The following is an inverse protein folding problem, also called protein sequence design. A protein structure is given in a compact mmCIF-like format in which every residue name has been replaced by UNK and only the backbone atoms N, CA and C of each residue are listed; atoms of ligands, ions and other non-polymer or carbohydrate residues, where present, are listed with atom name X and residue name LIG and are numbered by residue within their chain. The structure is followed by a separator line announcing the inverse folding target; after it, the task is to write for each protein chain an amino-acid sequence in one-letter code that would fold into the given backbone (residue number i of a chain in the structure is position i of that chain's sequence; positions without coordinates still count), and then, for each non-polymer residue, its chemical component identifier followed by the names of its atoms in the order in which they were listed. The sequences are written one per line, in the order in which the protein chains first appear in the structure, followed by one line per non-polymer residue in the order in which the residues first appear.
data_IF_580364084314
#
_entry.id   IF_580364084314
#
_cell.length_a   1.000
_cell.length_b   1.000
_cell.length_c   1.000
_cell.angle_alpha   90.00
_cell.angle_beta   90.00
_cell.angle_gamma   90.00
#
_symmetry.space_group_name_H-M   'P 1'
#
loop_
_entity.id
_entity.type
_entity.pdbx_description
1 polymer ?
#
# COMPACT_ATOMS: atom_id res chain seq x y z
N UNK A 1 29.40 17.24 27.64
CA UNK A 1 28.48 17.72 26.69
C UNK A 1 28.72 17.58 25.33
N UNK A 2 29.57 17.66 24.62
CA UNK A 2 29.29 17.17 23.34
C UNK A 2 28.58 15.91 23.02
N UNK A 3 29.20 14.98 23.23
CA UNK A 3 28.25 13.67 23.19
C UNK A 3 27.32 13.74 22.87
N UNK A 4 26.27 14.36 24.23
CA UNK A 4 24.90 14.27 24.66
C UNK A 4 24.08 15.25 23.34
N UNK A 5 24.61 16.37 22.80
CA UNK A 5 24.25 16.95 22.32
C UNK A 5 24.87 16.79 20.77
N UNK A 6 25.28 15.08 20.26
CA UNK A 6 25.37 14.53 19.05
C UNK A 6 24.48 13.39 19.38
N UNK A 7 24.31 12.98 19.89
CA UNK A 7 22.98 11.80 20.44
C UNK A 7 21.89 12.38 19.96
N UNK A 8 21.40 13.65 20.91
CA UNK A 8 19.65 14.36 20.98
C UNK A 8 19.74 14.65 18.86
N UNK A 9 20.67 15.23 18.88
CA UNK A 9 20.65 15.94 17.57
C UNK A 9 20.63 14.83 16.41
N UNK A 10 20.80 13.40 16.35
CA UNK A 10 20.62 12.11 15.95
C UNK A 10 18.78 12.08 16.27
N UNK A 11 18.96 11.73 17.39
CA UNK A 11 17.42 11.52 17.58
C UNK A 11 16.41 12.43 17.15
N UNK A 12 16.41 13.83 16.54
CA UNK A 12 15.76 14.04 16.03
C UNK A 12 15.83 13.98 14.85
N UNK A 13 16.89 13.53 14.36
CA UNK A 13 16.77 12.95 12.73
C UNK A 13 16.14 11.68 12.58
N UNK A 14 16.07 11.17 13.25
CA UNK A 14 15.36 9.80 13.91
C UNK A 14 13.79 9.97 13.76
N UNK A 15 13.61 10.71 14.83
CA UNK A 15 11.63 11.51 15.06
C UNK A 15 11.23 12.17 14.08
N UNK A 16 11.86 12.43 13.49
CA UNK A 16 11.62 13.73 12.04
C UNK A 16 11.46 12.33 10.78
N UNK A 17 12.37 11.28 10.82
CA UNK A 17 12.08 9.96 9.54
C UNK A 17 10.65 9.19 10.06
N UNK A 18 10.92 8.74 11.22
CA UNK A 18 9.42 7.89 11.94
C UNK A 18 7.83 9.04 11.72
N UNK A 19 7.85 10.56 11.86
CA UNK A 19 7.43 11.24 11.74
C UNK A 19 6.40 11.50 10.65
N UNK A 20 7.68 11.89 9.90
CA UNK A 20 7.50 12.00 7.94
C UNK A 20 6.78 10.79 7.42
N UNK A 21 6.86 9.62 7.88
CA UNK A 21 6.80 7.96 7.71
C UNK A 21 5.27 8.09 8.11
N UNK A 22 4.58 8.36 8.93
CA UNK A 22 3.58 8.20 9.87
C UNK A 22 2.93 9.39 8.86
N UNK A 23 3.09 10.46 8.72
CA UNK A 23 2.53 11.21 7.73
C UNK A 23 2.22 10.92 6.23
N UNK A 24 3.00 10.55 5.74
CA UNK A 24 2.71 9.68 4.55
C UNK A 24 1.78 8.16 4.18
N UNK A 25 2.07 7.71 5.65
CA UNK A 25 1.16 6.72 6.30
C UNK A 25 -0.68 6.95 5.70
N UNK A 26 -0.43 7.98 6.67
CA UNK A 26 -2.26 9.06 6.40
C UNK A 26 -2.56 9.30 5.05
N UNK A 27 -1.33 9.72 4.52
CA UNK A 27 -1.74 10.12 3.38
C UNK A 27 -2.14 9.25 1.99
N UNK A 28 -1.35 8.25 2.60
CA UNK A 28 -1.55 7.20 1.61
C UNK A 28 -2.96 6.33 1.70
N UNK A 29 -3.46 6.04 3.23
CA UNK A 29 -4.57 5.41 3.59
C UNK A 29 -5.90 6.89 2.99
N UNK A 30 -5.56 7.82 3.03
CA UNK A 30 -6.95 8.91 2.75
C UNK A 30 -6.65 8.31 1.43
N UNK A 31 -5.74 8.68 0.33
CA UNK A 31 -5.85 8.74 -1.23
C UNK A 31 -6.70 7.44 -1.50
N UNK A 32 -6.37 6.33 -0.75
CA UNK A 32 -6.52 4.99 -1.48
C UNK A 32 -8.40 4.98 -0.91
N UNK A 33 -8.46 5.07 -0.18
CA UNK A 33 -10.07 5.09 0.98
C UNK A 33 -10.93 5.79 -0.38
N UNK A 34 -10.63 7.49 -0.54
CA UNK A 34 -11.22 8.51 -1.03
C UNK A 34 -11.32 8.12 -2.70
N UNK A 35 -10.34 6.97 -3.47
CA UNK A 35 -10.31 6.79 -4.44
C UNK A 35 -11.30 5.63 -4.90
N UNK A 36 -11.71 4.95 -3.80
CA UNK A 36 -12.43 3.95 -3.43
C UNK A 36 -13.88 4.43 -3.62
N UNK A 37 -14.24 5.49 -2.76
CA UNK A 37 -15.33 6.09 -2.44
C UNK A 37 -16.22 6.86 -3.46
N UNK A 38 -15.17 7.47 -3.96
CA UNK A 38 -15.18 8.30 -6.03
C UNK A 38 -15.54 7.14 -6.48
N UNK A 39 -15.22 5.62 -6.24
CA UNK A 39 -15.68 4.69 -7.43
C UNK A 39 -17.02 4.49 -7.30
N UNK A 40 -17.19 4.13 -5.67
CA UNK A 40 -18.68 3.84 -5.45
C UNK A 40 -19.47 4.85 -6.04
N UNK A 41 -19.85 6.15 -5.45
CA UNK A 41 -20.47 7.20 -5.67
C UNK A 41 -20.49 7.59 -7.55
N UNK A 42 -19.33 7.38 -8.20
CA UNK A 42 -19.18 8.38 -9.09
C UNK A 42 -18.60 9.34 -9.05
N UNK A 43 -18.00 9.73 -7.91
CA UNK A 43 -17.87 11.08 -7.40
C UNK A 43 -16.28 11.39 -8.31
N UNK A 44 -16.52 12.46 -9.85
CA UNK A 44 -15.20 12.45 -10.47
C UNK A 44 -13.95 13.96 -9.95
N UNK A 45 -15.12 14.29 -8.71
CA UNK A 45 -14.30 15.50 -7.79
C UNK A 45 -13.38 15.17 -6.81
N UNK A 46 -13.77 14.31 -6.52
CA UNK A 46 -13.38 12.86 -5.52
C UNK A 46 -11.86 12.59 -6.05
N UNK A 47 -12.20 11.67 -6.96
CA UNK A 47 -11.29 11.59 -7.61
C UNK A 47 -10.15 11.87 -8.81
N UNK A 48 -10.18 13.43 -8.86
CA UNK A 48 -9.23 15.17 -8.93
C UNK A 48 -8.93 15.15 -8.27
N UNK A 49 -9.32 15.02 -6.73
CA UNK A 49 -8.81 15.27 -5.97
C UNK A 49 -7.44 14.34 -5.67
N UNK A 50 -7.61 12.91 -5.53
CA UNK A 50 -6.52 12.09 -5.14
C UNK A 50 -5.59 12.08 -6.27
N UNK A 51 -6.20 12.57 -7.56
CA UNK A 51 -4.85 12.52 -8.48
C UNK A 51 -3.99 13.61 -8.31
N UNK A 52 -4.22 14.80 -7.40
CA UNK A 52 -3.78 16.20 -7.10
C UNK A 52 -2.85 15.88 -5.53
N UNK A 53 -3.32 14.69 -5.28
CA UNK A 53 -2.75 14.58 -3.64
C UNK A 53 -1.67 14.04 -3.65
N UNK A 54 -1.56 12.79 -4.56
CA UNK A 54 0.02 12.37 -5.58
C UNK A 54 0.81 13.41 -5.11
N UNK A 55 1.35 14.50 -5.78
CA UNK A 55 2.16 14.96 -5.76
C UNK A 55 2.63 15.86 -4.36
N UNK A 56 1.92 15.56 -3.70
CA UNK A 56 2.20 15.70 -2.17
C UNK A 56 3.15 14.46 -1.68
N UNK A 57 2.45 13.23 -1.72
CA UNK A 57 3.18 12.04 -1.04
C UNK A 57 4.51 11.80 -2.30
N UNK A 58 4.46 12.26 -3.22
CA UNK A 58 6.01 12.07 -4.07
C UNK A 58 6.58 13.00 -3.48
N UNK A 59 6.40 14.35 -3.17
CA UNK A 59 7.50 15.50 -2.31
C UNK A 59 7.57 15.03 -0.96
N UNK A 60 6.34 14.00 -0.04
CA UNK A 60 7.40 13.51 1.01
C UNK A 60 7.86 12.57 0.96
N UNK A 61 8.23 11.63 -0.10
CA UNK A 61 8.61 10.51 -0.29
C UNK A 61 10.58 11.08 -0.50
N UNK A 62 10.48 12.25 -1.54
CA UNK A 62 11.99 12.66 -1.64
C UNK A 62 12.31 13.24 -0.22
N UNK A 63 11.59 13.81 0.61
CA UNK A 63 12.01 14.63 1.59
C UNK A 63 13.06 13.67 2.81
N UNK A 64 12.20 12.46 2.71
CA UNK A 64 12.27 11.46 3.56
C UNK A 64 13.75 11.22 3.32
N UNK A 65 13.85 10.90 1.51
CA UNK A 65 15.27 10.28 1.32
C UNK A 65 16.48 11.27 1.08
N UNK A 66 15.91 12.82 1.16
CA UNK A 66 16.94 13.73 1.10
C UNK A 66 17.49 13.82 2.75
N UNK A 67 16.81 14.02 3.67
CA UNK A 67 17.05 13.67 5.01
C UNK A 67 17.80 12.65 5.01
N UNK A 68 17.41 11.58 5.09
CA UNK A 68 18.49 9.95 5.45
C UNK A 68 19.41 10.32 4.43
N UNK A 69 19.83 10.66 3.19
CA UNK A 69 21.03 11.05 2.98
C UNK A 69 22.08 11.75 3.88
N UNK A 70 21.12 12.81 4.22
CA UNK A 70 21.95 13.94 5.34
C UNK A 70 22.64 13.50 6.48
N UNK A 71 21.52 13.18 7.36
CA UNK A 71 21.74 11.97 8.71
C UNK A 71 22.86 10.90 8.57
N UNK A 72 23.12 10.04 7.16
CA UNK A 72 23.55 9.46 6.78
C UNK A 72 25.53 10.00 6.81
N UNK A 73 25.61 10.84 5.92
CA UNK A 73 26.66 11.61 6.12
C UNK A 73 27.14 12.65 6.56
N UNK A 74 26.16 13.38 7.68
CA UNK A 74 26.60 13.61 8.74
C UNK A 74 27.15 13.09 10.21
N UNK A 75 26.68 11.66 10.48
CA UNK A 75 26.47 11.01 11.34
C UNK A 75 27.10 9.98 11.77
N UNK A 76 27.18 9.51 10.28
CA UNK A 76 27.98 7.43 9.92
C UNK A 76 27.55 6.78 11.19
N UNK A 77 25.80 6.57 11.01
CA UNK A 77 25.09 5.72 11.81
C UNK A 77 25.58 4.37 11.50
N UNK A 78 26.28 3.29 12.32
CA UNK A 78 25.95 1.82 11.96
C UNK A 78 25.65 0.64 12.75
N UNK A 79 25.56 -0.48 11.96
CA UNK A 79 24.40 -1.38 12.51
C UNK A 79 22.83 -1.14 12.39
N UNK A 80 22.29 -1.24 13.70
CA UNK A 80 21.17 -0.75 14.22
C UNK A 80 20.54 0.19 13.30
N UNK A 81 21.53 1.51 13.64
CA UNK A 81 20.95 2.91 13.18
C UNK A 81 20.94 3.08 11.93
N UNK A 82 21.90 2.36 10.96
CA UNK A 82 21.85 2.32 9.14
C UNK A 82 20.60 1.40 8.73
N UNK A 83 20.09 0.13 9.87
CA UNK A 83 19.13 -0.39 8.65
C UNK A 83 17.72 0.58 9.13
N UNK A 84 17.84 1.42 10.02
CA UNK A 84 16.68 1.57 10.46
C UNK A 84 16.32 2.84 10.02
N UNK A 85 17.61 3.81 8.84
CA UNK A 85 17.42 4.99 8.26
C UNK A 85 17.19 3.95 6.84
N UNK A 86 17.72 2.94 6.50
CA UNK A 86 17.84 2.52 5.18
C UNK A 86 15.54 2.03 5.38
N UNK A 87 15.58 1.44 6.35
CA UNK A 87 13.91 0.66 6.23
C UNK A 87 13.31 2.13 6.43
N UNK A 88 14.03 2.82 6.98
CA UNK A 88 12.81 4.76 6.59
C UNK A 88 12.77 4.94 5.00
N UNK A 89 13.69 4.92 4.31
CA UNK A 89 13.28 4.56 3.00
C UNK A 89 12.76 4.55 2.17
N UNK A 90 12.95 2.71 2.33
CA UNK A 90 11.73 1.69 1.74
C UNK A 90 10.64 1.66 1.61
N UNK A 91 10.46 2.12 3.27
CA UNK A 91 9.03 2.22 3.86
C UNK A 91 8.48 3.82 3.49
N UNK A 92 9.25 4.49 3.11
CA UNK A 92 8.73 5.75 2.51
C UNK A 92 8.34 5.39 0.84
N UNK A 93 9.61 4.32 0.11
CA UNK A 93 8.84 4.49 -1.34
C UNK A 93 7.53 3.46 -1.35
N UNK A 94 7.22 2.62 -0.39
CA UNK A 94 6.28 1.29 -0.42
C UNK A 94 5.21 2.48 -0.27
N UNK A 95 5.36 3.35 0.44
CA UNK A 95 4.08 4.37 0.59
C UNK A 95 3.58 4.99 -0.34
N UNK A 96 4.83 5.72 -1.15
CA UNK A 96 4.41 6.16 -2.10
C UNK A 96 3.53 5.33 -3.02
N UNK A 97 4.44 4.16 -3.32
CA UNK A 97 3.83 3.31 -4.24
C UNK A 97 1.84 2.73 -4.27
N UNK A 98 1.47 2.70 -2.93
CA UNK A 98 0.50 2.59 -2.20
C UNK A 98 -0.67 4.01 -2.67
N UNK A 99 -0.03 5.07 -2.59
CA UNK A 99 -0.49 6.41 -3.45
C UNK A 99 -1.01 6.34 -4.93
N UNK A 100 0.25 6.11 -5.55
CA UNK A 100 -0.04 5.82 -6.76
C UNK A 100 -1.00 4.54 -7.40
N UNK A 101 -1.13 3.88 -6.52
CA UNK A 101 -2.46 2.41 -6.36
C UNK A 101 -3.43 2.92 -6.59
N UNK A 102 -3.94 3.76 -5.54
CA UNK A 102 -5.09 4.62 -5.13
C UNK A 102 -5.35 6.25 -6.01
N UNK A 103 -4.26 6.85 -6.91
CA UNK A 103 -4.52 7.55 -7.79
C UNK A 103 -4.89 6.79 -9.00
N UNK A 104 -3.80 5.15 -10.09
CA UNK A 104 -4.16 4.77 -10.65
C UNK A 104 -5.97 4.08 -10.39
N UNK A 105 -6.64 4.08 -9.38
CA UNK A 105 -8.07 3.68 -9.22
C UNK A 105 -9.21 4.93 -9.04
N UNK A 106 -8.43 6.12 -8.75
CA UNK A 106 -8.83 7.56 -9.12
C UNK A 106 -9.02 7.90 -10.43
N UNK A 107 -7.78 7.26 -11.51
CA UNK A 107 -8.42 7.83 -12.83
C UNK A 107 -9.26 7.08 -13.66
N UNK A 108 -9.36 6.02 -12.85
CA UNK A 108 -10.26 5.03 -13.90
C UNK A 108 -11.71 5.05 -13.08
N UNK A 109 -12.45 5.78 -12.35
CA UNK A 109 -14.01 6.14 -11.72
C UNK A 109 -14.11 7.28 -12.80
N UNK A 110 -13.31 8.21 -13.58
CA UNK A 110 -13.46 9.39 -14.70
C UNK A 110 -13.86 8.52 -15.75
N UNK A 111 -12.87 6.67 -16.52
CA UNK A 111 -13.43 6.35 -17.31
C UNK A 111 -14.97 5.76 -17.03
N UNK A 112 -15.46 5.12 -16.32
CA UNK A 112 -16.55 4.58 -16.18
C UNK A 112 -17.66 5.47 -15.26
N UNK A 113 -17.60 6.57 -15.04
CA UNK A 113 -18.67 7.56 -14.85
C UNK A 113 -19.72 7.78 -15.59
N UNK A 114 -19.85 7.16 -16.66
CA UNK A 114 -20.70 7.49 -17.97
C UNK A 114 -21.53 6.22 -18.00
N UNK A 115 -20.98 4.83 -17.48
CA UNK A 115 -22.00 3.48 -17.76
C UNK A 115 -22.08 2.90 -16.35
N UNK A 116 -21.71 3.70 -15.32
CA UNK A 116 -22.02 3.23 -13.61
C UNK A 116 -21.90 2.01 -13.32
N UNK A 117 -21.09 1.91 -11.92
CA UNK A 117 -20.80 0.27 -11.66
C UNK A 117 -21.83 -0.37 -10.82
N UNK A 118 -22.05 -2.03 -11.36
CA UNK A 118 -23.07 -2.56 -10.66
C UNK A 118 -22.53 -2.40 -9.20
N UNK A 119 -23.60 -2.51 -7.78
CA UNK A 119 -23.69 -1.98 -7.00
C UNK A 119 -22.89 -3.02 -5.71
N UNK A 120 -23.39 -4.85 -6.54
CA UNK A 120 -23.05 -5.80 -6.01
C UNK A 120 -21.04 -5.51 -6.69
N UNK A 121 -20.78 -5.52 -7.49
CA UNK A 121 -19.18 -5.24 -7.59
C UNK A 121 -18.74 -4.23 -6.87
N UNK A 122 -19.27 -3.04 -6.83
CA UNK A 122 -18.61 -1.82 -5.57
C UNK A 122 -18.84 -2.47 -4.86
N UNK A 123 -19.65 -2.84 -4.04
CA UNK A 123 -19.67 -3.94 -2.53
C UNK A 123 -18.23 -4.35 -1.99
N UNK A 124 -18.24 -5.77 -3.55
CA UNK A 124 -16.75 -6.56 -3.47
C UNK A 124 -15.62 -5.62 -3.13
N UNK A 125 -15.50 -4.22 -4.50
CA UNK A 125 -14.22 -3.40 -4.28
C UNK A 125 -14.24 -2.60 -2.54
N UNK A 126 -15.26 -2.20 -2.30
CA UNK A 126 -14.81 -1.75 -0.74
C UNK A 126 -14.54 -3.02 0.03
N UNK A 127 -14.87 -3.89 0.44
CA UNK A 127 -14.64 -5.18 1.44
C UNK A 127 -13.19 -5.31 0.77
N UNK A 128 -12.63 -5.20 -0.55
CA UNK A 128 -11.25 -5.59 -0.49
C UNK A 128 -11.02 -4.84 -0.40
N UNK A 129 -10.65 -3.38 -0.60
CA UNK A 129 -10.20 -1.82 -0.08
C UNK A 129 -9.89 -2.22 1.73
N UNK A 130 -11.36 -2.41 2.52
CA UNK A 130 -11.13 -2.11 3.73
C UNK A 130 -10.24 -3.63 4.19
N UNK A 131 -9.94 -4.77 3.58
CA UNK A 131 -8.83 -5.57 4.02
C UNK A 131 -7.35 -4.93 3.76
N UNK A 132 -7.57 -4.33 2.68
CA UNK A 132 -5.77 -3.74 2.37
C UNK A 132 -5.30 -2.61 3.00
N UNK A 133 -6.69 -1.50 3.66
CA UNK A 133 -6.37 -0.52 4.60
C UNK A 133 -6.35 -1.20 6.23
N UNK A 134 -6.54 -1.90 6.29
CA UNK A 134 -6.45 -2.73 7.41
C UNK A 134 -5.09 -3.54 7.97
N UNK A 135 -5.13 -3.93 6.68
CA UNK A 135 -3.52 -4.60 6.76
C UNK A 135 -2.52 -3.49 6.88
N UNK A 136 -2.80 -2.53 6.13
CA UNK A 136 -1.49 -1.21 6.07
C UNK A 136 -1.57 -0.05 7.07
N UNK A 137 -2.64 -0.20 7.95
CA UNK A 137 -2.69 0.64 8.65
C UNK A 137 -1.88 -0.45 10.01
N UNK A 138 -2.42 -1.78 10.45
CA UNK A 138 -1.53 -2.62 11.28
C UNK A 138 0.13 -2.22 10.81
N UNK A 139 0.16 -2.66 9.68
CA UNK A 139 1.64 -2.63 9.54
C UNK A 139 2.30 -1.16 10.06
N UNK A 140 2.06 -0.22 9.85
CA UNK A 140 2.52 1.45 10.37
C UNK A 140 2.30 1.46 11.92
N UNK A 141 1.55 0.80 12.82
CA UNK A 141 0.92 0.36 14.00
C UNK A 141 2.60 -0.63 14.43
N UNK A 142 2.66 -1.69 13.55
CA UNK A 142 3.66 -2.05 14.40
C UNK A 142 5.36 -1.30 13.54
N UNK A 143 5.34 -0.52 12.80
CA UNK A 143 6.18 0.26 12.74
C UNK A 143 6.95 1.15 13.46
N UNK A 144 5.82 1.63 14.35
CA UNK A 144 6.11 2.36 15.78
C UNK A 144 6.45 1.62 16.93
N UNK A 145 6.35 -0.03 16.85
CA UNK A 145 6.86 -0.89 18.01
C UNK A 145 7.77 -1.67 17.68
N UNK A 146 8.65 -1.64 16.05
CA UNK A 146 9.61 -2.17 15.67
C UNK A 146 9.06 -3.72 16.65
N UNK A 147 8.12 -4.11 16.18
CA UNK A 147 7.95 -5.73 16.99
C UNK A 147 7.92 -6.88 15.68
N UNK A 148 9.29 -7.81 15.59
CA UNK A 148 9.49 -8.75 14.61
C UNK A 148 8.57 -9.62 14.54
N UNK A 149 7.78 -9.93 15.74
CA UNK A 149 6.84 -11.15 15.84
C UNK A 149 5.44 -11.02 15.42
N UNK A 150 5.18 -9.25 15.11
CA UNK A 150 3.98 -8.73 14.51
C UNK A 150 4.15 -8.38 12.91
N UNK A 151 5.61 -8.13 12.55
CA UNK A 151 5.41 -8.51 11.02
C UNK A 151 5.52 -9.34 10.18
N UNK A 152 5.93 -10.83 11.12
CA UNK A 152 5.91 -11.69 10.72
C UNK A 152 4.48 -12.33 10.48
N UNK A 153 3.07 -12.02 11.48
CA UNK A 153 1.84 -12.80 11.59
C UNK A 153 0.84 -11.51 10.36
N UNK A 154 1.44 -10.18 9.62
CA UNK A 154 0.75 -9.25 9.19
C UNK A 154 1.04 -10.19 7.57
N UNK A 155 2.31 -10.65 7.57
CA UNK A 155 2.81 -11.15 6.39
C UNK A 155 2.27 -12.60 6.01
N UNK A 156 1.85 -13.27 7.23
CA UNK A 156 0.79 -14.29 6.73
C UNK A 156 -0.37 -14.22 6.83
N UNK A 157 -0.93 -12.99 6.96
CA UNK A 157 -2.68 -13.06 6.85
C UNK A 157 -2.88 -12.61 4.83
N UNK A 158 -2.04 -12.04 3.99
CA UNK A 158 -1.79 -11.63 3.14
C UNK A 158 -3.00 -12.67 1.96
N UNK A 159 -3.35 -13.78 2.29
CA UNK A 159 -4.28 -14.30 1.40
C UNK A 159 -5.28 -14.81 1.17
N UNK A 160 -6.08 -13.51 2.59
CA UNK A 160 -7.72 -13.42 2.47
C UNK A 160 -7.28 -12.11 1.24
N UNK A 161 -6.57 -11.32 1.39
CA UNK A 161 -6.62 -9.84 -0.01
C UNK A 161 -6.77 -11.10 -1.41
N UNK A 162 -5.49 -12.01 -1.56
CA UNK A 162 -5.56 -12.93 -2.99
C UNK A 162 -6.42 -13.48 -2.80
N UNK A 163 -7.35 -14.11 -2.09
CA UNK A 163 -8.35 -15.09 -2.29
C UNK A 163 -9.34 -14.11 -2.49
N UNK A 164 -9.59 -13.12 -1.94
CA UNK A 164 -10.76 -11.88 -2.24
C UNK A 164 -10.56 -11.39 -3.57
N UNK A 165 -9.36 -10.92 -4.04
CA UNK A 165 -9.26 -10.55 -5.60
C UNK A 165 -9.77 -11.58 -6.47
N UNK A 166 -9.43 -12.97 -6.13
CA UNK A 166 -9.50 -14.06 -7.06
C UNK A 166 -10.97 -13.99 -6.96
N UNK A 167 -12.14 -14.20 -6.42
CA UNK A 167 -13.29 -14.32 -6.04
C UNK A 167 -13.87 -12.99 -6.85
N UNK A 168 -13.69 -12.23 -6.59
CA UNK A 168 -14.28 -10.51 -7.28
C UNK A 168 -14.01 -11.17 -9.01
N UNK A 169 -12.90 -11.00 -9.22
CA UNK A 169 -12.04 -11.15 -10.63
C UNK A 169 -13.05 -13.01 -11.59
N UNK A 170 -13.27 -13.58 -10.72
CA UNK A 170 -14.23 -14.31 -10.95
C UNK A 170 -16.07 -14.26 -11.03
N UNK A 171 -16.48 -13.44 -10.29
CA UNK A 171 -17.49 -12.50 -10.38
C UNK A 171 -17.18 -11.73 -11.49
N UNK A 172 -16.85 -10.72 -11.77
CA UNK A 172 -16.76 -9.36 -12.99
C UNK A 172 -16.66 -10.68 -13.84
N UNK A 173 -15.75 -12.05 -14.54
CA UNK A 173 -15.79 -12.76 -15.51
C UNK A 173 -17.25 -13.01 -16.05
N UNK A 174 -18.10 -13.35 -15.35
CA UNK A 174 -19.63 -13.50 -15.04
C UNK A 174 -20.30 -12.70 -15.71
N UNK A 175 -20.56 -11.16 -14.95
CA UNK A 175 -21.11 -10.38 -15.36
C UNK A 175 -20.88 -9.80 -16.49
N UNK A 176 -19.29 -10.11 -17.31
CA UNK A 176 -19.16 -10.08 -19.04
C UNK A 176 -19.63 -10.78 -19.76
N UNK A 177 -19.84 -12.13 -19.29
CA UNK A 177 -20.79 -13.31 -20.15
C UNK A 177 -22.53 -13.34 -20.10
N UNK A 178 -22.50 -12.46 -19.02
CA UNK A 178 -24.17 -12.06 -18.97
C UNK A 178 -24.49 -11.22 -20.15
N UNK A 179 -23.88 -9.93 -19.74
CA UNK A 179 -24.15 -8.91 -21.10
C UNK A 179 -22.82 -8.35 -21.63
N UNK A 180 -22.45 -8.72 -22.93
CA UNK A 180 -20.92 -7.82 -22.92
C UNK A 180 -20.88 -6.51 -23.32
N UNK A 181 -21.90 -6.01 -22.82
CA UNK A 181 -22.03 -4.34 -22.78
C UNK A 181 -20.96 -4.26 -21.56
N UNK A 182 -21.72 -4.97 -20.31
CA UNK A 182 -19.98 -4.60 -19.08
C UNK A 182 -18.93 -4.87 -19.43
N UNK A 183 -18.36 -5.38 -20.17
CA UNK A 183 -16.98 -5.96 -20.49
C UNK A 183 -16.27 -4.39 -20.66
N UNK A 184 -16.16 -3.12 -20.66
CA UNK A 184 -15.85 -1.79 -20.34
C UNK A 184 -15.80 -1.92 -19.08
N UNK A 185 -16.58 -2.02 -18.74
CA UNK A 185 -16.52 -1.46 -16.87
C UNK A 185 -15.99 -2.29 -16.17
N UNK A 186 -16.27 -3.48 -16.33
CA UNK A 186 -15.72 -4.67 -15.68
C UNK A 186 -14.19 -5.18 -16.14
N UNK A 187 -13.69 -4.53 -17.25
CA UNK A 187 -12.60 -4.29 -17.42
C UNK A 187 -11.53 -3.21 -16.03
N UNK A 188 -12.22 -2.10 -16.36
CA UNK A 188 -12.22 -1.32 -15.38
C UNK A 188 -11.63 -1.53 -13.71
N UNK A 189 -12.83 -2.39 -13.44
CA UNK A 189 -13.25 -2.69 -12.13
C UNK A 189 -12.06 -3.76 -11.85
N UNK A 190 -11.56 -4.81 -12.70
CA UNK A 190 -10.71 -5.26 -12.30
C UNK A 190 -9.19 -4.77 -11.95
N UNK A 191 -9.15 -3.94 -12.96
CA UNK A 191 -7.92 -3.27 -12.52
C UNK A 191 -7.58 -2.28 -11.16
N UNK A 192 -9.11 -1.84 -11.29
CA UNK A 192 -9.00 -1.10 -9.68
C UNK A 192 -8.89 -2.33 -8.44
N UNK A 193 -9.15 -3.90 -9.19
CA UNK A 193 -9.00 -4.45 -7.46
C UNK A 193 -8.25 -5.03 -7.81
N UNK A 194 -7.00 -5.28 -8.31
CA UNK A 194 -5.60 -5.81 -8.95
C UNK A 194 -4.74 -4.11 -7.86
N UNK A 195 -5.37 -3.11 -8.83
CA UNK A 195 -4.40 -2.05 -7.57
C UNK A 195 -4.24 -2.16 -6.09
N UNK A 196 -6.00 -2.79 -5.56
CA UNK A 196 -5.92 -2.82 -4.01
C UNK A 196 -5.43 -4.14 -3.91
N UNK A 197 -5.32 -4.78 -4.39
CA UNK A 197 -4.56 -6.60 -4.12
C UNK A 197 -2.98 -6.06 -3.73
N UNK A 198 -1.97 -5.55 -5.00
CA UNK A 198 -1.32 -4.51 -4.90
C UNK A 198 -1.21 -3.56 -3.40
N UNK A 199 -1.87 -3.10 -2.90
CA UNK A 199 -1.86 -2.57 -1.43
C UNK A 199 -1.47 -3.47 -0.53
N UNK A 200 -1.92 -4.13 -0.84
CA UNK A 200 -1.17 -5.74 0.59
C UNK A 200 0.16 -6.19 0.18
N UNK A 201 0.40 -6.13 -0.94
CA UNK A 201 1.92 -6.23 -1.14
C UNK A 201 2.67 -5.25 -0.83
N UNK A 202 2.06 -4.32 -0.68
CA UNK A 202 3.11 -3.40 -0.21
C UNK A 202 3.21 -3.11 1.73
N UNK A 203 1.85 -3.40 2.22
CA UNK A 203 2.34 -3.64 3.25
C UNK A 203 2.68 -4.87 3.59
N UNK A 204 2.90 -6.28 3.01
CA UNK A 204 3.12 -6.83 3.21
C UNK A 204 5.15 -6.35 3.21
N UNK A 205 5.62 -5.95 2.33
CA UNK A 205 6.83 -5.10 1.83
C UNK A 205 7.50 -4.50 2.88
N UNK A 206 6.50 -3.69 3.52
CA UNK A 206 6.69 -3.02 4.63
C UNK A 206 7.00 -3.89 5.79
N UNK A 207 6.29 -4.35 6.10
CA UNK A 207 6.05 -5.32 7.28
C UNK A 207 7.62 -6.37 7.10
N UNK A 208 8.00 -6.81 5.83
CA UNK A 208 9.60 -7.95 6.15
C UNK A 208 10.43 -6.14 6.11
N UNK A 209 10.20 -4.95 5.82
CA UNK A 209 11.24 -3.90 5.79
C UNK A 209 11.57 -3.84 7.61
N UNK A 210 10.21 -3.80 8.00
CA UNK A 210 9.97 -3.82 9.78
C UNK A 210 11.19 -4.53 10.22
N UNK A 211 10.65 -6.24 10.28
CA UNK A 211 11.40 -7.28 10.30
C UNK A 211 12.70 -7.30 10.53
N UNK A 212 13.44 -6.51 8.78
CA UNK A 212 14.67 -6.63 8.74
C UNK A 212 15.26 -5.48 9.51
N UNK A 213 14.75 -4.81 9.90
CA UNK A 213 15.01 -3.71 10.64
C UNK A 213 15.50 -4.11 12.48
N UNK A 214 14.55 -4.84 12.26
CA UNK A 214 14.42 -5.50 13.92
C UNK A 214 15.46 -6.12 14.27
N UNK A 215 15.82 -7.33 13.04
CA UNK A 215 16.42 -8.37 13.33
C UNK A 215 17.87 -8.68 12.65
N UNK A 216 18.04 -7.65 11.20
CA UNK A 216 19.02 -7.71 10.39
C UNK A 216 19.11 -8.99 9.66
N UNK A 217 18.00 -9.94 9.23
CA UNK A 217 17.91 -10.80 8.50
C UNK A 217 16.89 -11.01 8.30
N UNK A 218 16.40 -11.72 6.62
CA UNK A 218 15.08 -11.79 6.07
C UNK A 218 13.99 -12.71 6.82
N UNK A 219 12.96 -12.81 6.71
CA UNK A 219 11.92 -13.41 7.20
C UNK A 219 12.22 -14.97 6.29
N UNK A 220 12.27 -16.14 7.31
CA UNK A 220 12.38 -17.70 6.66
C UNK A 220 11.20 -17.90 6.13
N UNK A 221 11.86 -18.45 4.91
CA UNK A 221 10.20 -19.40 3.96
C UNK A 221 10.12 -18.15 2.78
N UNK A 222 9.41 -18.97 2.00
CA UNK A 222 8.20 -18.27 0.84
C UNK A 222 6.75 -17.37 1.76
N UNK A 223 6.52 -16.33 1.14
CA UNK A 223 5.02 -15.74 1.06
C UNK A 223 4.24 -16.90 0.72
N UNK A 224 3.56 -16.95 1.72
CA UNK A 224 2.08 -17.77 1.50
C UNK A 224 1.42 -16.91 0.66
N UNK A 225 1.18 -17.14 -0.53
CA UNK A 225 -0.35 -17.09 -1.82
C UNK A 225 -1.18 -16.98 -2.24
N UNK A 226 -2.35 -16.85 -2.20
CA UNK A 226 -3.58 -17.70 -2.68
C UNK A 226 -4.00 -17.02 -3.75
N UNK A 227 -3.28 -16.37 -4.77
CA UNK A 227 -3.52 -15.49 -6.09
C UNK A 227 -3.36 -16.91 -7.07
N UNK A 228 -4.70 -17.07 -7.38
CA UNK A 228 -5.08 -18.23 -8.50
C UNK A 228 -5.66 -17.21 -9.56
N UNK A 229 -5.84 -16.41 -9.35
CA UNK A 229 -6.00 -15.77 -10.87
C UNK A 229 -5.53 -15.83 -12.10
N UNK A 230 -4.51 -16.45 -12.05
CA UNK A 230 -3.29 -16.39 -13.20
C UNK A 230 -3.69 -17.77 -13.74
N UNK A 231 -4.67 -18.56 -12.68
CA UNK A 231 -4.76 -20.06 -13.71
C UNK A 231 -6.05 -20.41 -13.72
N UNK A 232 -6.87 -19.30 -13.37
CA UNK A 232 -8.35 -19.00 -13.54
C UNK A 232 -8.08 -19.04 -15.40
N UNK A 233 -8.95 -20.56 -15.62
CA UNK A 233 -9.36 -21.16 -17.18
C UNK A 233 -8.19 -21.96 -17.73
N UNK A 234 -7.23 -22.44 -16.33
CA UNK A 234 -6.06 -23.16 -16.81
C UNK A 234 -6.94 -24.60 -17.46
N UNK A 235 -6.72 -24.89 -18.55
CA UNK A 235 -7.63 -26.66 -18.48
C UNK A 235 -6.71 -27.80 -18.23
N UNK A 236 -6.54 -28.36 -17.05
CA UNK A 236 -5.99 -29.53 -16.38
C UNK A 236 -6.39 -30.41 -17.10
N UNK A 237 -5.53 -30.86 -18.50
CA UNK A 237 -5.34 -32.19 -18.83
C UNK A 237 -5.38 -33.34 -18.65
#
# INVERSE_FOLDING_TARGET
MVSTHILSAYDEDLKFLTRRIAEMGGLAEQMVSDSVRALVHSDAALAQKVISDDVVLDHAEREVGDKAIVTIARRQPMAADLREIMGSIRIASDLERVGDLGKNTAKRVIAVQGTGVPRKLARGIEHLSELALGQLKEVLDVYATRSPDKAVSIRERDEEIDAMYTSLFREMLTYMMEDPRNITTCTHLLFCAKNIERIGDHATNIAETIYYMATGAQPEGERPKDDTANTVGAVTE
#
